data_IF_844249850158
#
_entry.id   IF_844249850158
#
_cell.length_a   1.000
_cell.length_b   1.000
_cell.length_c   1.000
_cell.angle_alpha   90.00
_cell.angle_beta   90.00
_cell.angle_gamma   90.00
#
_symmetry.space_group_name_H-M   'P 1'
#
loop_
_entity.id
_entity.type
_entity.pdbx_description
1 polymer ?
#
# COMPACT_ATOMS: atom_id res chain seq x y z
N UNK A 1 -33.64 32.64 54.20
CA UNK A 1 -33.35 31.86 55.19
C UNK A 1 -32.15 32.09 55.83
N UNK A 2 -31.41 32.92 56.19
CA UNK A 2 -30.20 33.27 56.58
C UNK A 2 -28.64 32.47 56.98
N UNK A 3 -28.00 33.18 56.90
CA UNK A 3 -26.81 33.80 57.33
C UNK A 3 -25.68 33.69 57.39
N UNK A 4 -24.16 33.83 57.20
CA UNK A 4 -23.03 34.70 57.61
C UNK A 4 -22.60 33.25 58.34
N UNK A 5 -21.50 33.55 58.32
CA UNK A 5 -19.95 34.43 58.99
C UNK A 5 -18.54 34.00 58.68
N UNK A 6 -17.87 35.37 58.14
CA UNK A 6 -17.04 35.17 57.82
C UNK A 6 -15.67 35.32 58.98
N UNK A 7 -14.39 34.37 58.48
CA UNK A 7 -13.55 34.92 58.96
C UNK A 7 -11.76 35.10 58.13
N UNK A 8 -11.45 36.24 58.18
CA UNK A 8 -10.11 35.66 57.01
C UNK A 8 -8.85 35.47 58.40
N UNK A 9 -8.29 34.82 57.95
CA UNK A 9 -6.72 35.12 58.11
C UNK A 9 -5.22 35.31 57.11
N UNK A 10 -4.83 36.36 56.81
CA UNK A 10 -3.64 35.95 56.26
C UNK A 10 -2.47 35.73 56.70
N UNK A 11 -1.71 35.52 56.06
CA UNK A 11 -0.27 35.02 55.96
C UNK A 11 0.39 34.90 54.81
N UNK A 12 1.29 36.53 54.53
CA UNK A 12 2.13 36.46 53.66
C UNK A 12 3.58 34.66 53.75
N UNK A 13 3.79 34.42 52.33
CA UNK A 13 4.68 33.60 52.37
C UNK A 13 4.56 33.68 50.43
N UNK A 14 5.03 34.79 50.09
CA UNK A 14 6.27 34.81 48.48
C UNK A 14 6.85 33.64 48.34
N UNK A 15 6.66 32.70 47.72
CA UNK A 15 7.08 31.58 46.87
C UNK A 15 6.77 31.33 45.21
N UNK A 16 7.77 32.15 44.78
CA UNK A 16 8.01 32.38 43.31
C UNK A 16 8.46 30.87 42.53
N UNK A 17 7.31 30.33 42.52
CA UNK A 17 7.37 28.92 41.42
C UNK A 17 7.64 28.98 40.00
N UNK A 18 8.94 29.13 39.87
CA UNK A 18 9.13 29.16 38.29
C UNK A 18 9.25 27.77 37.56
N UNK A 19 7.89 27.61 37.01
CA UNK A 19 7.37 26.60 36.21
C UNK A 19 8.75 26.88 35.04
N UNK A 20 9.40 25.68 35.31
CA UNK A 20 10.58 24.83 34.67
C UNK A 20 9.57 24.35 33.48
N UNK A 21 9.16 25.10 31.94
CA UNK A 21 8.46 24.30 31.12
C UNK A 21 9.26 23.36 30.64
N UNK A 22 9.18 22.17 30.79
CA UNK A 22 10.04 20.89 29.93
C UNK A 22 9.29 20.60 28.84
N UNK A 23 10.13 21.67 27.24
CA UNK A 23 9.57 20.95 26.62
C UNK A 23 10.39 19.87 26.10
N UNK A 24 9.47 18.72 26.14
CA UNK A 24 9.28 16.82 25.74
C UNK A 24 9.52 17.74 24.30
N UNK A 25 10.49 17.72 23.43
CA UNK A 25 10.44 17.29 22.04
C UNK A 25 10.18 16.03 21.90
N UNK A 26 8.54 15.77 21.83
CA UNK A 26 8.88 14.25 21.29
C UNK A 26 9.28 14.12 19.60
N UNK A 27 10.37 13.82 19.75
CA UNK A 27 11.39 13.16 18.78
C UNK A 27 9.83 12.22 18.01
N UNK A 28 9.26 12.25 17.46
CA UNK A 28 8.93 11.31 16.38
C UNK A 28 9.76 11.34 15.34
N UNK A 29 9.92 9.75 14.94
CA UNK A 29 11.00 9.35 14.07
C UNK A 29 10.29 9.35 13.10
N UNK A 30 11.01 10.47 12.12
CA UNK A 30 10.76 10.61 10.85
C UNK A 30 10.04 9.30 9.76
N UNK A 31 8.91 8.85 9.88
CA UNK A 31 8.55 7.67 8.95
C UNK A 31 9.48 7.71 7.71
N UNK A 32 9.68 6.71 7.36
CA UNK A 32 10.43 6.71 6.42
C UNK A 32 9.66 6.42 5.05
N UNK A 33 10.08 7.67 4.33
CA UNK A 33 9.41 7.52 2.80
C UNK A 33 8.85 6.23 2.43
N UNK A 34 8.34 5.47 1.63
CA UNK A 34 7.50 4.53 1.09
C UNK A 34 8.25 4.51 -0.45
N UNK A 35 9.11 5.75 -0.81
CA UNK A 35 9.63 5.77 -1.73
C UNK A 35 11.34 5.37 -1.43
N UNK A 36 11.47 4.31 -0.58
CA UNK A 36 13.10 4.27 0.26
C UNK A 36 13.03 2.89 0.56
N UNK A 37 11.98 2.08 0.34
CA UNK A 37 11.78 0.85 0.18
C UNK A 37 12.44 0.67 -0.50
N UNK A 38 14.17 0.40 -0.40
CA UNK A 38 15.33 -1.00 -1.40
C UNK A 38 15.20 -1.81 -0.73
N UNK A 39 14.79 -2.94 -0.73
CA UNK A 39 15.40 -4.53 -1.27
C UNK A 39 17.00 -4.28 -1.36
N UNK A 40 17.72 -4.29 -0.43
CA UNK A 40 18.96 -5.19 -0.79
C UNK A 40 19.20 -6.38 -1.28
N UNK A 41 20.28 -6.00 -2.46
CA UNK A 41 20.45 -7.33 -2.83
C UNK A 41 20.73 -8.69 -1.87
N UNK A 42 21.37 -8.03 -0.77
CA UNK A 42 21.63 -9.00 0.26
C UNK A 42 20.35 -9.91 0.80
N UNK A 43 19.23 -8.98 1.30
CA UNK A 43 18.29 -9.25 1.63
C UNK A 43 17.47 -10.76 0.64
N UNK A 44 17.82 -10.89 -0.46
CA UNK A 44 16.89 -11.99 -1.05
C UNK A 44 16.95 -12.90 -0.99
N UNK A 45 18.17 -13.91 0.13
CA UNK A 45 18.64 -14.82 0.02
C UNK A 45 17.56 -15.37 1.39
N UNK A 46 17.53 -14.27 2.50
CA UNK A 46 16.91 -14.37 3.99
C UNK A 46 15.46 -14.42 3.64
N UNK A 47 14.78 -13.52 2.29
CA UNK A 47 13.63 -13.28 1.75
C UNK A 47 13.16 -14.97 1.49
N UNK A 48 13.68 -15.35 0.75
CA UNK A 48 13.61 -16.67 0.25
C UNK A 48 13.14 -17.83 1.61
N UNK A 49 14.45 -17.45 2.31
CA UNK A 49 14.82 -18.82 3.55
C UNK A 49 13.18 -18.12 4.32
N UNK A 50 12.49 -17.33 4.64
CA UNK A 50 11.46 -16.82 5.25
C UNK A 50 10.30 -17.16 4.95
N UNK A 51 10.10 -17.09 3.22
CA UNK A 51 9.18 -17.62 2.78
C UNK A 51 8.79 -19.33 3.04
N UNK A 52 10.01 -20.08 1.86
CA UNK A 52 10.33 -21.24 2.46
C UNK A 52 9.75 -21.89 3.55
N UNK A 53 10.71 -21.19 4.83
CA UNK A 53 10.41 -22.14 6.44
C UNK A 53 8.94 -22.00 6.57
N UNK A 54 8.37 -20.85 5.99
CA UNK A 54 6.65 -20.56 6.66
C UNK A 54 5.62 -21.53 5.41
N UNK A 55 5.96 -21.20 4.08
CA UNK A 55 4.66 -21.75 3.41
C UNK A 55 5.58 -22.72 2.39
N UNK A 56 6.68 -23.62 2.72
CA UNK A 56 7.09 -24.72 2.21
C UNK A 56 8.00 -24.41 0.74
N UNK A 57 8.01 -25.41 0.35
CA UNK A 57 9.07 -25.86 -1.28
C UNK A 57 8.47 -25.08 -2.19
N UNK A 58 7.26 -25.23 -2.29
CA UNK A 58 6.68 -24.76 -3.39
C UNK A 58 5.91 -22.91 -3.57
N UNK A 59 6.03 -22.22 -2.38
CA UNK A 59 6.22 -21.29 -2.05
C UNK A 59 7.94 -20.43 -2.26
N UNK A 60 8.73 -20.91 -2.12
CA UNK A 60 10.30 -20.79 -2.57
C UNK A 60 10.46 -20.96 -3.62
N UNK A 61 9.95 -21.86 -4.91
CA UNK A 61 9.79 -21.86 -5.92
C UNK A 61 9.25 -20.44 -6.73
N UNK A 62 8.42 -20.52 -6.33
CA UNK A 62 7.29 -18.57 -6.52
C UNK A 62 8.50 -17.39 -6.15
N UNK A 63 8.92 -17.78 -5.22
CA UNK A 63 10.05 -16.51 -4.89
C UNK A 63 10.91 -16.48 -5.61
N UNK A 64 11.54 -17.84 -5.99
CA UNK A 64 12.67 -17.62 -6.67
C UNK A 64 12.44 -17.09 -8.08
N UNK A 65 11.25 -17.48 -8.99
CA UNK A 65 10.53 -16.93 -10.33
C UNK A 65 10.29 -16.02 -10.01
N UNK A 66 9.57 -15.06 -8.96
CA UNK A 66 9.57 -13.31 -8.47
C UNK A 66 11.00 -13.04 -8.61
N UNK A 67 11.74 -12.87 -8.07
CA UNK A 67 13.25 -12.15 -8.29
C UNK A 67 14.21 -12.31 -9.41
N UNK A 68 13.59 -13.68 -10.09
CA UNK A 68 14.18 -13.71 -11.30
C UNK A 68 13.73 -12.93 -11.76
N UNK A 69 12.46 -12.51 -11.97
CA UNK A 69 11.70 -11.60 -13.24
C UNK A 69 12.61 -10.06 -12.69
N UNK A 70 12.54 -9.67 -11.49
CA UNK A 70 12.96 -8.39 -10.92
C UNK A 70 14.41 -8.59 -11.48
N UNK A 71 15.01 -8.92 -11.38
CA UNK A 71 16.85 -9.40 -11.70
C UNK A 71 17.15 -8.77 -13.17
N UNK A 72 15.82 -9.88 -14.08
CA UNK A 72 15.71 -9.96 -15.79
C UNK A 72 15.46 -8.32 -16.01
N UNK A 73 14.50 -8.02 -15.48
CA UNK A 73 13.33 -6.88 -16.18
C UNK A 73 14.07 -5.56 -15.30
N UNK A 74 14.80 -5.52 -14.51
CA UNK A 74 15.12 -4.14 -13.81
C UNK A 74 15.54 -3.42 -14.62
N UNK A 75 16.36 -3.44 -15.82
CA UNK A 75 16.89 -2.34 -16.71
C UNK A 75 16.16 -2.42 -17.67
N UNK A 76 14.87 -2.74 -17.96
CA UNK A 76 14.43 -2.82 -19.00
C UNK A 76 13.31 -1.29 -19.01
N UNK A 77 12.68 -1.28 -20.42
CA UNK A 77 11.56 -0.34 -20.69
C UNK A 77 10.39 -0.28 -19.48
N UNK A 78 9.92 0.53 -19.25
CA UNK A 78 8.61 0.58 -17.72
C UNK A 78 7.29 -0.22 -18.94
N UNK A 79 7.45 -0.26 -20.18
CA UNK A 79 6.68 -0.55 -20.39
C UNK A 79 6.48 -2.32 -20.74
N UNK A 80 7.76 -2.95 -20.84
CA UNK A 80 8.39 -4.33 -20.75
C UNK A 80 8.20 -4.27 -19.00
N UNK A 81 8.86 -3.92 -18.19
CA UNK A 81 8.17 -4.06 -16.83
C UNK A 81 6.65 -4.47 -16.63
N UNK A 82 5.65 -3.42 -17.00
CA UNK A 82 4.65 -3.39 -16.55
C UNK A 82 3.93 -4.80 -17.03
N UNK A 83 4.40 -5.38 -17.84
CA UNK A 83 3.13 -6.53 -18.90
C UNK A 83 4.07 -7.75 -18.24
N UNK A 84 5.71 -7.92 -17.83
CA UNK A 84 6.07 -8.81 -17.31
C UNK A 84 5.28 -8.90 -16.00
N UNK A 85 5.41 -7.54 -14.97
CA UNK A 85 5.46 -7.63 -13.75
C UNK A 85 3.46 -8.13 -13.66
N UNK A 86 2.34 -7.95 -14.88
CA UNK A 86 0.82 -7.90 -14.60
C UNK A 86 1.24 -9.54 -14.92
N UNK A 87 1.39 -10.09 -16.17
CA UNK A 87 1.59 -11.65 -16.70
C UNK A 87 2.41 -12.28 -15.31
N UNK A 88 3.07 -12.05 -14.48
CA UNK A 88 3.46 -13.52 -13.63
C UNK A 88 2.58 -13.37 -12.44
N UNK A 89 2.14 -11.92 -12.22
CA UNK A 89 1.19 -11.52 -10.88
C UNK A 89 -0.04 -12.47 -11.04
N UNK A 90 -0.71 -12.70 -12.56
CA UNK A 90 -1.92 -12.91 -12.98
C UNK A 90 -1.97 -14.20 -13.54
N UNK A 91 -0.87 -14.99 -12.95
CA UNK A 91 -0.73 -16.51 -13.31
C UNK A 91 -0.87 -17.33 -11.77
N UNK A 92 -1.14 -16.07 -10.58
CA UNK A 92 -1.23 -16.88 -9.37
C UNK A 92 -3.10 -16.97 -9.29
N UNK A 93 -3.09 -17.83 -8.27
CA UNK A 93 -4.37 -18.12 -7.66
C UNK A 93 -5.65 -16.89 -7.16
N UNK A 94 -6.62 -16.87 -7.69
CA UNK A 94 -7.42 -15.73 -6.99
C UNK A 94 -8.02 -16.65 -5.78
N UNK A 95 -7.85 -15.86 -4.50
CA UNK A 95 -7.74 -16.93 -3.15
C UNK A 95 -8.50 -15.81 -2.03
N UNK A 96 -10.41 -15.67 -1.89
CA UNK A 96 -10.79 -14.84 -0.93
C UNK A 96 -10.19 -14.78 0.61
N UNK A 97 -9.97 -13.61 1.19
CA UNK A 97 -9.48 -13.67 2.55
C UNK A 97 -9.59 -14.16 3.52
N UNK A 98 -11.16 -14.63 3.48
CA UNK A 98 -11.74 -15.37 4.41
C UNK A 98 -11.79 -17.02 4.30
N UNK A 99 -11.37 -17.29 3.12
CA UNK A 99 -10.85 -18.90 3.02
C UNK A 99 -9.36 -18.93 3.26
N UNK A 100 -8.27 -17.80 3.32
CA UNK A 100 -6.99 -17.87 2.81
C UNK A 100 -6.72 -17.53 4.48
N UNK A 101 -7.16 -16.69 5.11
CA UNK A 101 -6.69 -15.82 6.26
C UNK A 101 -7.56 -16.62 7.54
N UNK A 102 -8.90 -16.26 7.30
CA UNK A 102 -10.04 -16.52 8.01
C UNK A 102 -10.45 -15.17 9.14
N UNK A 103 -10.01 -13.97 8.41
CA UNK A 103 -10.59 -12.80 8.35
C UNK A 103 -10.88 -12.17 7.42
N UNK A 104 -11.65 -11.29 7.37
CA UNK A 104 -12.18 -10.28 6.22
C UNK A 104 -11.04 -9.25 5.94
N UNK A 105 -11.03 -8.70 4.37
CA UNK A 105 -9.63 -7.49 4.59
C UNK A 105 -8.60 -7.76 4.78
N UNK A 106 -7.71 -8.59 4.91
CA UNK A 106 -5.89 -8.73 5.21
C UNK A 106 -5.38 -8.88 4.07
N UNK A 107 -5.00 -7.47 3.69
CA UNK A 107 -4.23 -6.89 2.61
C UNK A 107 -2.49 -7.48 2.70
N UNK A 108 -2.22 -8.09 2.17
CA UNK A 108 -0.78 -9.14 1.98
C UNK A 108 0.44 -8.02 1.57
N UNK A 109 1.88 -8.69 2.47
CA UNK A 109 2.79 -8.07 1.77
C UNK A 109 3.22 -8.44 0.76
N UNK A 110 3.95 -8.19 -0.46
CA UNK A 110 4.28 -9.10 -1.58
C UNK A 110 5.00 -10.88 -1.08
N UNK A 111 5.49 -10.92 0.08
CA UNK A 111 5.75 -11.85 0.90
C UNK A 111 5.02 -12.82 0.81
N UNK A 112 4.01 -12.24 1.49
CA UNK A 112 2.88 -13.02 2.12
C UNK A 112 1.95 -13.79 0.92
N UNK A 113 1.77 -12.84 0.27
CA UNK A 113 1.21 -12.92 -1.45
C UNK A 113 1.75 -14.24 -2.23
N UNK A 114 3.04 -14.06 -2.57
CA UNK A 114 4.21 -15.35 -3.05
C UNK A 114 3.96 -16.58 -2.20
N UNK A 115 3.91 -16.61 -1.27
CA UNK A 115 3.99 -17.40 0.14
C UNK A 115 3.01 -18.14 0.12
N UNK A 116 2.06 -17.29 -0.04
CA UNK A 116 0.57 -18.53 -0.03
C UNK A 116 0.35 -18.63 -1.58
N UNK A 117 0.77 -17.91 -2.93
CA UNK A 117 0.27 -18.49 -4.05
C UNK A 117 -0.85 -17.85 -4.58
N UNK A 118 -1.23 -16.82 -4.00
CA UNK A 118 -2.60 -16.51 -4.56
C UNK A 118 -2.85 -15.34 -3.32
N UNK A 119 -4.19 -14.99 -3.61
CA UNK A 119 -4.99 -13.94 -3.03
C UNK A 119 -6.13 -13.07 -3.34
N UNK A 120 -6.73 -11.74 -2.91
CA UNK A 120 -7.85 -11.00 -3.89
C UNK A 120 -7.13 -10.25 -4.29
N UNK A 121 -8.39 -8.81 -4.81
CA UNK A 121 -7.81 -8.39 -5.46
C UNK A 121 -6.92 -6.97 -5.03
N UNK A 122 -6.98 -6.77 -3.63
CA UNK A 122 -5.88 -5.68 -3.36
C UNK A 122 -4.80 -6.15 -3.22
N UNK A 123 -4.52 -7.61 -2.64
CA UNK A 123 -3.40 -8.45 -2.82
C UNK A 123 -2.26 -7.91 -4.23
N UNK A 124 -3.03 -8.71 -5.51
CA UNK A 124 -2.58 -8.35 -6.59
C UNK A 124 -2.54 -7.31 -7.12
N UNK A 125 -2.61 -6.17 -6.90
CA UNK A 125 -2.80 -5.03 -6.67
C UNK A 125 -1.44 -4.44 -6.34
N UNK A 126 -1.48 -4.50 -4.74
CA UNK A 126 0.02 -3.86 -4.22
C UNK A 126 0.96 -4.87 -4.65
N UNK A 127 1.08 -6.24 -4.71
CA UNK A 127 1.72 -7.22 -5.51
C UNK A 127 2.53 -6.49 -6.66
N UNK A 128 1.55 -6.33 -7.42
CA UNK A 128 2.10 -5.46 -8.94
C UNK A 128 2.85 -3.69 -8.18
N UNK A 129 2.30 -3.36 -7.48
CA UNK A 129 2.55 -2.10 -7.18
C UNK A 129 3.73 -2.14 -6.59
N UNK A 130 4.25 -2.79 -5.74
CA UNK A 130 5.40 -2.37 -5.17
C UNK A 130 6.83 -3.73 -5.82
N UNK A 131 6.39 -4.63 -6.56
CA UNK A 131 7.14 -4.89 -7.37
C UNK A 131 8.03 -4.27 -8.70
N UNK A 132 6.75 -3.38 -9.36
CA UNK A 132 6.92 -2.09 -10.41
C UNK A 132 7.63 -0.80 -9.77
N UNK A 133 7.61 -0.70 -7.95
CA UNK A 133 8.20 0.04 -7.84
C UNK A 133 10.08 -0.37 -7.18
N UNK A 134 10.15 -1.60 -7.28
CA UNK A 134 11.43 -2.58 -6.72
C UNK A 134 12.30 -2.65 -8.37
N UNK A 135 11.77 -2.02 -9.36
CA UNK A 135 12.32 -2.53 -10.90
C UNK A 135 12.29 -0.75 -11.29
N UNK A 136 12.22 0.30 -10.34
CA UNK A 136 12.31 1.46 -10.30
C UNK A 136 11.45 2.21 -10.89
N UNK A 137 10.22 2.11 -11.20
CA UNK A 137 8.60 2.49 -11.81
C UNK A 137 8.54 3.74 -10.42
N UNK A 138 8.41 4.92 -11.04
CA UNK A 138 8.50 6.23 -10.10
C UNK A 138 7.18 6.02 -9.35
N UNK A 139 7.13 5.54 -8.05
CA UNK A 139 5.70 5.42 -7.17
C UNK A 139 4.37 6.60 -7.71
N UNK A 140 4.71 7.72 -7.90
CA UNK A 140 4.00 8.65 -8.26
C UNK A 140 3.10 8.36 -9.50
N UNK A 141 3.58 7.74 -10.70
CA UNK A 141 3.24 7.01 -12.28
C UNK A 141 2.24 6.31 -11.59
N UNK A 142 2.46 5.43 -10.14
CA UNK A 142 1.29 4.05 -9.86
C UNK A 142 -0.02 5.01 -8.97
N UNK A 143 -1.10 4.21 -9.34
CA UNK A 143 -2.07 4.66 -8.33
C UNK A 143 -3.09 3.37 -8.01
N UNK A 144 -3.15 2.76 -7.02
CA UNK A 144 -4.21 1.97 -6.83
C UNK A 144 -5.31 2.35 -6.55
N UNK A 145 -6.62 2.03 -7.36
CA UNK A 145 -7.80 2.35 -7.29
C UNK A 145 -8.98 1.32 -6.93
N UNK A 146 -9.65 1.76 -5.80
CA UNK A 146 -10.99 0.76 -5.11
C UNK A 146 -11.77 1.87 -6.38
N UNK A 147 -12.51 0.52 -6.65
CA UNK A 147 -13.73 0.66 -7.87
C UNK A 147 -15.12 -0.46 -7.75
N UNK A 148 -16.16 0.07 -8.34
CA UNK A 148 -17.38 -0.40 -8.30
C UNK A 148 -16.77 -1.34 -9.43
N UNK A 149 -16.96 -2.58 -9.31
CA UNK A 149 -16.74 -3.56 -11.04
C UNK A 149 -18.56 -3.74 -11.12
N UNK A 150 -19.09 -3.05 -12.56
CA UNK A 150 -19.88 -2.87 -12.56
C UNK A 150 -20.77 -4.07 -13.14
N UNK A 151 -19.90 -5.18 -14.00
CA UNK A 151 -20.04 -6.57 -14.48
C UNK A 151 -20.27 -7.23 -13.06
N UNK A 152 -19.83 -7.13 -12.31
CA UNK A 152 -19.80 -8.14 -11.02
C UNK A 152 -20.89 -7.63 -9.63
N UNK A 153 -20.88 -6.40 -9.82
CA UNK A 153 -21.52 -5.71 -9.11
C UNK A 153 -20.78 -6.10 -7.73
N UNK A 154 -20.03 -6.21 -7.50
CA UNK A 154 -19.34 -6.06 -6.45
C UNK A 154 -17.70 -4.97 -6.23
N UNK A 155 -17.25 -4.65 -4.97
CA UNK A 155 -15.77 -3.70 -4.73
C UNK A 155 -14.50 -4.75 -5.41
N UNK A 156 -14.04 -3.96 -5.95
CA UNK A 156 -12.64 -4.16 -7.08
C UNK A 156 -11.52 -3.28 -6.29
N UNK A 157 -10.26 -3.67 -6.68
CA UNK A 157 -8.84 -3.16 -6.79
C UNK A 157 -8.16 -3.37 -8.06
N UNK A 158 -8.03 -2.32 -8.32
CA UNK A 158 -6.56 -2.47 -10.14
C UNK A 158 -5.60 -1.41 -9.70
N UNK A 159 -4.96 -1.51 -10.22
CA UNK A 159 -3.34 -0.74 -10.67
C UNK A 159 -3.58 0.09 -11.41
N UNK A 160 -3.49 1.35 -11.85
CA UNK A 160 -2.90 2.36 -12.65
C UNK A 160 -1.75 2.43 -13.12
N UNK A 161 -1.20 2.70 -14.32
CA UNK A 161 0.46 3.21 -14.13
C UNK A 161 0.03 4.72 -15.32
N UNK A 162 0.54 6.17 -14.75
CA UNK A 162 0.05 6.89 -15.88
C UNK A 162 1.52 7.51 -16.44
N UNK A 163 1.94 7.62 -17.48
CA UNK A 163 3.41 8.09 -17.51
C UNK A 163 3.72 9.57 -17.50
N UNK A 164 2.27 10.47 -17.96
CA UNK A 164 2.51 11.99 -17.20
C UNK A 164 0.80 12.37 -17.10
N UNK A 165 0.62 13.35 -16.83
CA UNK A 165 -0.61 13.94 -16.53
C UNK A 165 -1.39 14.17 -17.70
N UNK A 166 -0.60 14.37 -18.83
CA UNK A 166 -1.12 14.55 -19.92
C UNK A 166 -1.45 12.92 -21.29
N UNK A 167 -0.60 12.29 -20.23
CA UNK A 167 -0.79 10.68 -21.27
C UNK A 167 -2.12 10.22 -20.68
N UNK A 168 -2.82 9.49 -21.51
CA UNK A 168 -3.94 8.05 -21.21
C UNK A 168 -3.61 7.27 -19.91
N UNK A 169 -4.08 7.12 -18.60
CA UNK A 169 -3.57 6.01 -17.99
C UNK A 169 -4.17 4.70 -18.51
N UNK A 170 -3.01 3.32 -18.19
CA UNK A 170 -3.22 1.90 -18.29
C UNK A 170 -3.61 1.37 -17.19
N UNK A 171 -4.42 0.45 -17.05
CA UNK A 171 -4.57 -0.65 -15.97
C UNK A 171 -4.26 -2.16 -16.11
N UNK A 172 -3.91 -2.42 -15.17
CA UNK A 172 -3.62 -4.05 -14.46
C UNK A 172 -4.56 -4.08 -13.53
N UNK A 173 -5.29 -5.73 -13.83
CA UNK A 173 -6.11 -6.06 -13.51
C UNK A 173 -5.89 -7.58 -13.40
N UNK A 174 -6.37 -8.04 -12.31
CA UNK A 174 -6.57 -9.97 -11.98
C UNK A 174 -7.85 -10.24 -12.84
N UNK A 175 -8.92 -9.93 -12.81
CA UNK A 175 -9.58 -10.23 -13.60
C UNK A 175 -9.76 -10.02 -14.92
N UNK A 176 -9.56 -8.85 -15.36
CA UNK A 176 -9.62 -8.83 -17.26
C UNK A 176 -7.70 -8.82 -17.12
N UNK A 177 -7.36 -9.32 -17.47
CA UNK A 177 -5.55 -9.62 -17.05
C UNK A 177 -5.32 -9.14 -18.66
N UNK A 178 -5.72 -8.69 -19.35
CA UNK A 178 -5.38 -7.37 -20.65
C UNK A 178 -5.12 -6.11 -20.08
N UNK A 179 -3.75 -5.81 -20.43
CA UNK A 179 -3.21 -4.27 -20.37
C UNK A 179 -4.48 -3.58 -21.27
N UNK A 180 -5.26 -2.50 -20.39
CA UNK A 180 -6.05 -1.74 -21.36
C UNK A 180 -5.98 -0.33 -20.91
N UNK A 181 -6.23 1.01 -21.53
CA UNK A 181 -6.18 1.99 -21.65
C UNK A 181 -7.78 2.28 -20.25
N UNK A 182 -7.28 3.47 -19.82
CA UNK A 182 -8.69 4.00 -18.62
C UNK A 182 -10.37 3.65 -19.78
N UNK A 183 -9.73 4.67 -20.55
CA UNK A 183 -10.98 4.64 -21.95
C UNK A 183 -11.57 3.56 -22.08
N UNK A 184 -11.41 2.40 -21.97
CA UNK A 184 -11.87 0.64 -22.14
C UNK A 184 -12.23 0.35 -21.45
N UNK A 185 -11.94 0.81 -20.08
CA UNK A 185 -12.41 0.08 -18.94
C UNK A 185 -13.97 0.73 -18.31
N UNK A 186 -14.37 0.62 -19.32
CA UNK A 186 -15.89 1.22 -18.60
C UNK A 186 -16.65 0.34 -17.71
N UNK A 187 -16.34 -0.65 -17.72
CA UNK A 187 -17.02 -1.84 -16.61
C UNK A 187 -16.52 -1.89 -15.14
N UNK A 188 -15.66 -1.12 -15.13
CA UNK A 188 -14.81 0.13 -13.73
C UNK A 188 -15.81 1.63 -13.37
N UNK A 189 -15.90 1.86 -12.10
CA UNK A 189 -16.43 2.87 -11.63
C UNK A 189 -16.25 3.26 -10.34
N UNK A 190 -14.81 4.44 -10.62
CA UNK A 190 -13.55 4.33 -9.30
C UNK A 190 -14.57 5.77 -8.71
N UNK A 191 -14.68 5.04 -7.25
CA UNK A 191 -14.60 5.24 -5.94
C UNK A 191 -13.54 6.53 -5.57
N UNK A 192 -12.28 5.64 -5.43
CA UNK A 192 -11.32 6.37 -4.37
C UNK A 192 -9.75 6.02 -5.66
N UNK A 193 -8.81 6.93 -5.17
CA UNK A 193 -7.29 6.43 -5.91
C UNK A 193 -6.25 6.87 -4.27
N UNK A 194 -5.00 5.91 -4.35
CA UNK A 194 -4.07 6.49 -3.55
C UNK A 194 -2.62 5.79 -4.18
N UNK A 195 -2.12 6.29 -3.84
CA UNK A 195 -0.27 5.61 -3.99
C UNK A 195 0.27 5.90 -2.84
N UNK A 196 1.60 5.65 -2.80
CA UNK A 196 2.58 5.65 -1.27
C UNK A 196 2.08 6.82 -0.40
N UNK A 197 1.84 7.97 -0.65
CA UNK A 197 1.47 9.04 -0.12
C UNK A 197 0.27 10.04 0.23
N UNK A 198 -0.62 9.60 -1.13
CA UNK A 198 -1.42 10.43 -1.66
C UNK A 198 -3.04 10.12 -1.30
N UNK A 199 -3.93 10.39 -1.07
CA UNK A 199 -5.35 9.59 -1.89
C UNK A 199 -6.30 11.08 -1.75
N UNK A 200 -6.75 10.34 -3.28
CA UNK A 200 -8.12 11.48 -3.97
C UNK A 200 -9.40 10.54 -4.13
N UNK A 201 -10.04 11.29 -4.23
CA UNK A 201 -12.04 11.10 -4.26
C UNK A 201 -11.47 11.01 -6.22
N UNK A 202 -12.24 10.17 -6.71
CA UNK A 202 -12.09 10.33 -7.98
C UNK A 202 -13.17 9.23 -8.84
N UNK A 203 -14.13 10.00 -10.09
CA UNK A 203 -14.66 9.64 -10.71
C UNK A 203 -14.52 9.07 -11.79
N UNK A 204 -12.91 9.02 -12.24
CA UNK A 204 -12.70 8.40 -13.78
C UNK A 204 -10.77 8.28 -12.99
N UNK A 205 -10.69 7.00 -13.49
CA UNK A 205 -9.14 6.62 -13.64
C UNK A 205 -8.24 7.89 -14.25
N UNK A 206 -7.11 8.30 -12.94
CA UNK A 206 -6.18 9.45 -13.52
C UNK A 206 -6.18 10.39 -13.30
N UNK A 207 -7.73 11.05 -12.71
CA UNK A 207 -8.15 12.30 -12.69
C UNK A 207 -9.45 12.04 -11.17
N UNK A 208 -8.56 12.70 -10.30
CA UNK A 208 -8.94 12.84 -8.78
C UNK A 208 -8.99 14.36 -8.00
N UNK A 209 -9.31 14.27 -6.93
CA UNK A 209 -9.41 15.37 -6.03
C UNK A 209 -8.65 15.12 -5.17
N UNK A 210 -7.18 15.59 -4.62
CA UNK A 210 -6.87 15.34 -3.15
C UNK A 210 -7.64 15.56 -2.22
N UNK A 211 -7.57 14.30 -1.02
CA UNK A 211 -8.68 14.26 -0.09
C UNK A 211 -7.76 14.11 1.34
N UNK A 212 -6.39 13.73 0.99
CA UNK A 212 -5.90 13.75 2.27
C UNK A 212 -4.47 12.42 2.01
N UNK A 213 -3.87 12.46 2.99
CA UNK A 213 -2.98 11.29 2.85
C UNK A 213 -2.78 9.57 2.68
N UNK A 214 -2.43 8.66 2.26
CA UNK A 214 -2.70 7.51 2.11
C UNK A 214 -2.62 6.98 3.52
N UNK A 215 -2.40 7.10 4.36
CA UNK A 215 -2.12 6.83 5.92
C UNK A 215 -4.15 6.68 6.69
N UNK A 216 -4.30 7.17 6.05
CA UNK A 216 -5.86 7.06 6.23
C UNK A 216 -7.13 5.87 6.27
N UNK A 217 -5.88 5.13 4.88
CA UNK A 217 -6.27 3.70 5.08
C UNK A 217 -5.32 2.65 5.88
N UNK A 218 -6.51 2.19 7.01
CA UNK A 218 -6.06 1.61 7.88
C UNK A 218 -5.02 0.33 7.41
N UNK A 219 -5.38 -0.55 6.05
CA UNK A 219 -4.84 -1.75 5.65
C UNK A 219 -3.42 -1.42 5.06
N UNK A 220 -3.59 -0.14 4.23
CA UNK A 220 -2.42 0.38 3.68
C UNK A 220 -0.86 0.65 4.45
N UNK A 221 -1.56 1.24 5.74
CA UNK A 221 -0.53 1.14 6.93
C UNK A 221 0.26 0.01 7.59
N UNK A 222 -0.61 -0.83 7.53
CA UNK A 222 -0.34 -2.13 7.65
C UNK A 222 0.63 -2.58 6.84
N UNK A 223 0.17 -2.99 5.67
CA UNK A 223 1.48 -3.41 4.51
C UNK A 223 2.52 -2.54 4.67
N UNK A 224 2.50 -1.40 4.63
CA UNK A 224 3.88 -0.70 4.36
C UNK A 224 4.31 -0.33 5.88
N UNK A 225 4.33 -1.35 7.36
CA UNK A 225 4.96 -1.68 8.26
C UNK A 225 5.12 -3.07 8.28
N UNK A 226 4.31 -3.98 7.74
CA UNK A 226 5.09 -4.99 7.47
C UNK A 226 6.19 -5.49 6.40
N UNK A 227 6.51 -4.36 5.50
CA UNK A 227 7.52 -4.70 4.08
C UNK A 227 9.13 -4.46 4.49
N UNK A 228 8.74 -3.19 6.36
CA UNK A 228 10.11 -2.86 6.79
C UNK A 228 10.39 -4.06 7.74
N UNK A 229 10.02 -4.86 7.94
CA UNK A 229 10.41 -6.00 9.03
C UNK A 229 11.10 -7.22 8.23
#
# INVERSE_FOLDING_TARGET
MLNNHFKENEHSGSRTLVWIILFITCLFPSMPNASNAHFSKDDIPAIVSKIETVYGNHAKNRAVQWLKLVETYKNSDTEIQINEVNNFFNQLEFIDDLNLWGVDDYWTSVAEFIGAGGGDCEDFTLAKFYTLVFLGVPAHKLQMIYVNAITYQEAHMVLAYQESPSHEPIVLDNIDKQIKSASQRTDLEPIYAFNADELWSTKKIGQGQLIGKATKIKPWVRVMQSTQE
#
